data_IF_200260349299
#
_entry.id   IF_200260349299
#
_cell.length_a   1.000
_cell.length_b   1.000
_cell.length_c   1.000
_cell.angle_alpha   90.00
_cell.angle_beta   90.00
_cell.angle_gamma   90.00
#
_symmetry.space_group_name_H-M   'P 1'
#
loop_
_entity.id
_entity.type
_entity.pdbx_description
1 polymer ?
#
# COMPACT_ATOMS: atom_id res chain seq x y z
N UNK A 1 -13.99 0.07 -4.86
CA UNK A 1 -12.68 1.09 -5.02
C UNK A 1 -13.51 2.24 -6.04
N UNK A 2 -14.17 1.69 -7.53
CA UNK A 2 -15.10 2.51 -8.10
C UNK A 2 -15.99 3.70 -7.72
N UNK A 3 -16.64 2.38 -6.72
CA UNK A 3 -18.23 3.58 -5.49
C UNK A 3 -17.40 4.50 -4.68
N UNK A 4 -16.05 4.01 -4.27
CA UNK A 4 -15.71 5.47 -3.07
C UNK A 4 -14.95 6.53 -3.82
N UNK A 5 -14.35 6.53 -5.34
CA UNK A 5 -14.36 7.17 -6.22
C UNK A 5 -15.29 8.33 -6.18
N UNK A 6 -16.18 7.54 -6.87
CA UNK A 6 -17.07 8.71 -7.04
C UNK A 6 -17.99 8.94 -5.60
N UNK A 7 -18.19 8.82 -4.64
CA UNK A 7 -18.96 8.99 -3.13
C UNK A 7 -18.00 10.55 -3.16
N UNK A 8 -16.69 9.92 -2.60
CA UNK A 8 -15.94 11.11 -2.19
C UNK A 8 -15.30 12.21 -3.36
N UNK A 9 -15.80 12.05 -5.03
CA UNK A 9 -15.25 12.90 -5.76
C UNK A 9 -13.34 12.72 -6.14
N UNK A 10 -12.95 12.02 -5.92
CA UNK A 10 -11.83 11.35 -5.67
C UNK A 10 -11.23 11.60 -7.22
N UNK A 11 -9.92 12.22 -6.86
CA UNK A 11 -8.93 12.15 -8.16
C UNK A 11 -8.09 10.60 -8.54
N UNK A 12 -8.53 10.10 -8.80
CA UNK A 12 -8.18 8.20 -8.49
C UNK A 12 -7.14 8.03 -9.47
N UNK A 13 -5.67 8.01 -9.40
CA UNK A 13 -5.05 6.96 -9.97
C UNK A 13 -4.79 5.70 -10.41
N UNK A 14 -5.03 4.90 -10.97
CA UNK A 14 -4.27 3.84 -11.22
C UNK A 14 -3.18 3.38 -12.18
N UNK A 15 -2.43 2.55 -11.41
CA UNK A 15 -1.49 1.88 -11.99
C UNK A 15 -1.31 0.32 -12.40
N UNK A 16 -1.09 0.42 -13.37
CA UNK A 16 -0.89 -1.18 -14.09
C UNK A 16 0.38 -1.72 -14.05
N UNK A 17 0.53 -2.89 -13.81
CA UNK A 17 1.98 -3.43 -14.39
C UNK A 17 2.67 -3.12 -15.39
N UNK A 18 3.94 -2.88 -14.70
CA UNK A 18 5.24 -2.39 -16.15
C UNK A 18 4.98 -3.04 -17.36
N UNK A 19 5.13 -2.41 -18.58
CA UNK A 19 4.53 -2.53 -19.50
C UNK A 19 5.33 -3.72 -20.27
N UNK A 20 5.05 -4.66 -21.21
CA UNK A 20 5.31 -5.61 -21.36
C UNK A 20 5.01 -6.91 -20.36
N UNK A 21 4.42 -6.64 -19.00
CA UNK A 21 5.15 -7.52 -17.38
C UNK A 21 3.46 -7.84 -16.91
N UNK A 22 3.22 -8.84 -16.84
CA UNK A 22 2.02 -9.67 -16.32
C UNK A 22 2.70 -10.74 -15.04
N UNK A 23 1.43 -11.23 -14.41
CA UNK A 23 2.11 -12.01 -13.68
C UNK A 23 2.20 -13.63 -14.47
N UNK A 24 2.17 -14.12 -15.46
CA UNK A 24 2.26 -15.11 -16.41
C UNK A 24 3.83 -15.14 -16.60
N UNK A 25 4.11 -13.79 -17.04
CA UNK A 25 5.60 -13.34 -17.78
C UNK A 25 6.36 -13.36 -16.41
N UNK A 26 6.16 -12.83 -15.00
CA UNK A 26 6.43 -12.89 -14.11
C UNK A 26 7.16 -14.37 -13.77
N UNK A 27 6.09 -14.80 -13.65
CA UNK A 27 5.80 -16.41 -13.20
C UNK A 27 6.59 -17.69 -14.14
N UNK A 28 6.88 -17.73 -15.13
CA UNK A 28 7.34 -18.01 -16.30
C UNK A 28 9.18 -17.72 -15.96
N UNK A 29 9.22 -16.43 -15.85
CA UNK A 29 10.98 -15.83 -15.53
C UNK A 29 11.56 -16.24 -14.50
N UNK A 30 10.45 -15.90 -13.12
CA UNK A 30 11.29 -15.92 -12.01
C UNK A 30 10.76 -16.73 -11.25
N UNK A 31 9.66 -17.94 -11.50
CA UNK A 31 9.14 -18.56 -11.07
C UNK A 31 7.90 -17.82 -9.89
N UNK A 32 7.05 -18.92 -9.52
CA UNK A 32 6.36 -18.66 -8.29
C UNK A 32 6.44 -18.18 -7.07
N UNK A 33 6.22 -16.84 -6.68
CA UNK A 33 6.29 -16.16 -5.34
C UNK A 33 5.89 -17.58 -4.62
N UNK A 34 7.33 -18.37 -3.78
CA UNK A 34 7.82 -19.31 -2.67
C UNK A 34 7.93 -18.75 -1.22
N UNK A 35 7.60 -17.63 -1.06
CA UNK A 35 8.37 -16.65 0.03
C UNK A 35 9.58 -16.59 0.63
N UNK A 36 10.34 -17.00 -0.80
CA UNK A 36 12.08 -16.54 0.19
C UNK A 36 12.19 -15.01 -0.94
N UNK A 37 12.72 -14.49 0.27
CA UNK A 37 12.55 -12.53 0.11
C UNK A 37 13.30 -12.10 -0.48
N UNK A 38 14.27 -13.35 -1.52
CA UNK A 38 15.74 -12.97 -2.51
C UNK A 38 15.08 -13.10 -4.24
N UNK A 39 13.89 -14.20 -4.40
CA UNK A 39 13.08 -14.21 -5.64
C UNK A 39 11.90 -13.80 -5.75
N UNK A 40 11.00 -14.12 -4.97
CA UNK A 40 9.82 -14.15 -4.63
C UNK A 40 9.25 -12.31 -4.20
N UNK A 41 10.09 -11.44 -4.40
CA UNK A 41 9.76 -10.47 -4.16
C UNK A 41 9.53 -9.55 -6.25
N UNK A 42 9.71 -10.03 -7.07
CA UNK A 42 9.39 -9.68 -8.24
C UNK A 42 8.13 -9.55 -8.60
N UNK A 43 7.88 -10.48 -8.47
CA UNK A 43 5.89 -10.20 -8.34
C UNK A 43 5.46 -9.10 -8.05
N UNK A 44 6.25 -8.72 -6.45
CA UNK A 44 5.30 -7.17 -6.21
C UNK A 44 6.12 -6.17 -6.71
N UNK A 45 7.80 -6.61 -7.18
CA UNK A 45 8.27 -5.50 -7.76
C UNK A 45 7.97 -5.02 -9.18
N UNK A 46 7.06 -5.66 -10.46
CA UNK A 46 7.00 -5.45 -11.46
C UNK A 46 5.56 -5.34 -11.22
N UNK A 47 4.76 -5.66 -10.74
CA UNK A 47 3.30 -5.70 -10.71
C UNK A 47 2.53 -4.05 -9.84
N UNK A 48 3.90 -3.94 -8.76
CA UNK A 48 3.05 -3.05 -7.60
C UNK A 48 4.10 -2.50 -7.42
N UNK A 49 5.28 -1.90 -7.60
CA UNK A 49 6.48 -1.19 -6.90
C UNK A 49 6.82 0.09 -7.84
N UNK A 50 7.40 -0.94 -8.99
CA UNK A 50 7.76 -0.26 -9.91
C UNK A 50 6.47 0.94 -10.36
N UNK A 51 5.01 0.72 -11.06
CA UNK A 51 4.54 1.30 -11.70
C UNK A 51 3.91 2.44 -10.53
N UNK A 52 3.97 2.25 -9.55
CA UNK A 52 3.60 2.83 -8.27
C UNK A 52 4.75 4.27 -7.96
N UNK A 53 5.95 3.50 -8.17
CA UNK A 53 7.52 5.09 -7.76
C UNK A 53 7.19 5.38 -9.41
N UNK A 54 6.97 4.88 -10.25
CA UNK A 54 7.38 5.74 -11.73
C UNK A 54 5.99 6.74 -11.58
N UNK A 55 4.75 6.85 -11.10
CA UNK A 55 3.70 7.94 -10.77
C UNK A 55 3.96 8.76 -9.73
N UNK A 56 4.54 8.42 -8.49
CA UNK A 56 5.17 8.87 -7.58
C UNK A 56 5.96 10.30 -8.20
N UNK A 57 7.09 9.63 -9.20
CA UNK A 57 7.88 10.73 -9.64
C UNK A 57 7.61 11.46 -10.93
N UNK A 58 6.88 11.10 -11.20
CA UNK A 58 6.06 11.93 -12.69
C UNK A 58 5.09 13.17 -11.99
N UNK A 59 4.34 12.72 -10.53
CA UNK A 59 3.93 14.03 -10.34
C UNK A 59 4.41 14.85 -9.62
N UNK A 60 5.61 14.40 -9.01
CA UNK A 60 6.50 14.60 -7.88
C UNK A 60 5.98 14.61 -6.34
N UNK A 61 5.08 14.01 -6.26
CA UNK A 61 4.90 13.90 -4.73
C UNK A 61 5.77 13.89 -3.79
N UNK A 62 5.50 14.00 -2.50
CA UNK A 62 6.53 14.28 -1.49
C UNK A 62 6.48 13.59 -0.13
N UNK A 63 5.11 13.22 -0.33
CA UNK A 63 4.34 12.79 1.27
C UNK A 63 3.23 11.50 0.49
N UNK A 64 3.45 10.10 1.30
CA UNK A 64 2.40 8.92 0.98
C UNK A 64 2.22 8.89 1.99
N UNK A 65 1.01 8.83 1.97
CA UNK A 65 -0.34 8.34 3.96
C UNK A 65 -0.81 6.78 3.14
N UNK A 66 -0.35 6.11 4.29
CA UNK A 66 -0.74 4.94 3.93
C UNK A 66 -1.76 4.63 5.47
N UNK A 67 -2.41 3.24 5.65
CA UNK A 67 -3.32 2.81 6.33
C UNK A 67 -2.51 1.59 7.51
N UNK A 68 -0.94 1.80 7.20
CA UNK A 68 -0.68 0.48 7.95
C UNK A 68 -0.51 0.68 9.56
N UNK A 69 -0.60 0.04 10.77
CA UNK A 69 -0.73 -0.28 11.77
C UNK A 69 0.13 -0.58 12.56
N UNK A 70 0.40 -0.63 13.93
CA UNK A 70 1.65 -1.24 14.23
C UNK A 70 1.13 -2.30 14.90
N UNK A 71 0.02 -3.23 15.01
CA UNK A 71 -0.65 -4.25 15.09
C UNK A 71 -0.55 -5.51 13.95
N UNK A 72 -0.38 -4.78 12.21
CA UNK A 72 -0.19 -5.56 11.38
C UNK A 72 0.89 -6.00 11.29
N UNK A 73 1.44 -6.48 11.73
CA UNK A 73 3.29 -7.23 12.42
C UNK A 73 3.96 -6.41 13.23
N UNK A 74 4.85 -7.19 14.41
CA UNK A 74 6.47 -7.32 14.87
C UNK A 74 6.97 -5.24 13.84
N UNK A 75 7.30 -6.38 12.78
CA UNK A 75 8.09 -5.70 12.04
C UNK A 75 7.55 -3.93 11.82
N UNK A 76 6.69 -4.21 11.61
CA UNK A 76 5.82 -2.58 11.33
C UNK A 76 5.75 -1.87 12.43
N UNK A 77 5.39 -2.66 13.67
CA UNK A 77 5.52 -1.99 15.21
C UNK A 77 6.43 -1.81 15.28
N UNK A 78 7.99 -2.22 15.23
CA UNK A 78 9.24 -1.80 15.73
C UNK A 78 9.95 -0.43 14.91
N UNK A 79 9.06 -0.51 13.55
CA UNK A 79 9.80 0.67 12.53
C UNK A 79 9.01 1.58 12.69
N UNK A 80 7.81 1.71 13.19
CA UNK A 80 6.59 3.01 13.53
C UNK A 80 7.30 3.52 14.52
N UNK A 81 7.41 2.83 15.87
CA UNK A 81 7.83 3.18 17.28
C UNK A 81 9.04 3.85 17.07
N UNK A 82 10.14 3.35 16.50
CA UNK A 82 11.52 4.08 16.10
C UNK A 82 11.69 4.67 14.95
N UNK A 83 10.60 5.19 14.20
CA UNK A 83 10.47 6.78 13.26
C UNK A 83 9.27 7.61 13.80
N UNK A 84 8.78 6.93 14.23
CA UNK A 84 7.47 7.90 14.28
C UNK A 84 6.05 7.66 13.68
N UNK A 85 4.94 8.36 13.38
CA UNK A 85 3.77 7.74 12.68
C UNK A 85 4.51 8.70 11.23
N UNK A 86 5.51 9.69 11.38
CA UNK A 86 5.70 10.15 10.15
C UNK A 86 7.57 10.05 9.87
N UNK A 87 7.86 9.50 8.57
CA UNK A 87 9.48 9.34 8.75
C UNK A 87 9.19 9.46 6.97
N UNK A 88 10.79 10.11 6.71
CA UNK A 88 11.27 10.02 5.59
C UNK A 88 11.47 8.27 5.13
N UNK A 89 11.29 7.65 4.31
CA UNK A 89 11.28 6.53 3.96
C UNK A 89 12.86 6.78 3.11
N UNK A 90 14.10 5.64 3.51
CA UNK A 90 15.06 6.00 2.54
C UNK A 90 15.52 5.22 0.97
N UNK A 91 14.55 4.34 1.24
CA UNK A 91 13.93 3.11 0.14
C UNK A 91 13.39 4.30 -0.74
N UNK A 92 11.96 4.46 -0.62
CA UNK A 92 10.99 4.99 -1.37
C UNK A 92 11.78 6.95 -1.65
N UNK A 93 12.24 7.23 -1.19
CA UNK A 93 12.71 9.08 -1.01
C UNK A 93 11.53 9.81 -0.78
N UNK A 94 10.66 9.30 0.06
CA UNK A 94 9.60 9.94 0.07
C UNK A 94 9.01 10.09 1.68
N UNK A 95 8.21 10.96 2.18
CA UNK A 95 7.95 11.05 3.65
C UNK A 95 6.60 10.10 3.46
N UNK A 96 6.69 8.90 4.39
CA UNK A 96 5.41 8.25 5.21
C UNK A 96 5.00 8.96 5.59
N UNK A 97 3.53 8.39 5.95
CA UNK A 97 2.77 8.93 7.13
C UNK A 97 1.81 8.29 7.23
N UNK A 98 1.51 7.64 8.46
CA UNK A 98 0.73 6.46 9.14
C UNK A 98 -0.28 7.01 10.22
N UNK A 99 -1.59 7.79 9.73
CA UNK A 99 -2.38 8.66 10.27
C UNK A 99 -2.79 7.91 11.61
N UNK A 100 -3.40 6.11 11.00
CA UNK A 100 -3.98 5.25 12.04
C UNK A 100 -3.07 4.32 12.47
N UNK A 101 -1.77 4.81 12.81
CA UNK A 101 -0.58 4.24 13.24
C UNK A 101 -1.32 3.36 14.15
N UNK A 102 -1.71 3.86 15.22
CA UNK A 102 -1.68 3.39 16.75
C UNK A 102 -3.48 2.73 16.86
N UNK A 103 -3.89 3.01 15.94
CA UNK A 103 -5.62 2.30 16.15
C UNK A 103 -5.43 1.16 15.99
N UNK A 104 -6.39 0.64 17.00
CA UNK A 104 -6.79 -1.03 17.02
C UNK A 104 -8.18 -1.15 15.90
N UNK A 105 -8.11 -2.64 15.63
CA UNK A 105 -8.90 -3.32 14.66
C UNK A 105 -10.53 -2.96 14.95
N UNK A 106 -10.52 -2.71 15.99
CA UNK A 106 -12.14 -1.92 16.84
C UNK A 106 -12.11 -0.81 16.72
N UNK A 107 -10.78 -0.10 16.63
CA UNK A 107 -11.19 1.17 16.40
C UNK A 107 -11.43 1.93 14.67
N UNK A 108 -10.90 1.18 13.85
CA UNK A 108 -11.25 1.08 12.52
C UNK A 108 -12.60 0.89 11.89
N UNK A 109 -13.14 -0.45 12.57
CA UNK A 109 -14.52 -0.90 12.23
C UNK A 109 -15.05 -0.02 13.14
N UNK A 110 -15.19 0.18 13.98
CA UNK A 110 -16.01 1.73 14.62
C UNK A 110 -15.99 2.85 13.90
N UNK A 111 -14.82 3.30 13.51
CA UNK A 111 -15.32 4.26 12.87
C UNK A 111 -15.56 4.21 11.54
N UNK A 112 -15.54 3.34 10.45
CA UNK A 112 -16.37 2.59 9.70
C UNK A 112 -17.81 2.67 9.52
N UNK A 113 -18.46 2.03 11.20
CA UNK A 113 -19.48 1.98 11.05
C UNK A 113 -19.86 3.31 11.58
N UNK A 114 -19.45 3.94 12.17
CA UNK A 114 -20.01 5.50 13.17
C UNK A 114 -19.70 6.86 11.70
N UNK A 115 -19.36 6.26 10.70
CA UNK A 115 -18.75 7.27 9.58
C UNK A 115 -20.15 6.46 8.36
N UNK A 116 -20.13 5.50 8.08
CA UNK A 116 -20.79 5.14 7.42
C UNK A 116 -20.16 4.19 5.89
N UNK A 117 -18.98 4.51 6.15
CA UNK A 117 -17.98 4.20 5.23
C UNK A 117 -18.36 2.93 4.45
N UNK A 118 -18.32 3.11 2.99
CA UNK A 118 -18.56 1.47 1.85
C UNK A 118 -17.33 0.60 2.55
N UNK A 119 -17.31 -0.52 3.17
CA UNK A 119 -16.98 -1.60 3.58
C UNK A 119 -16.47 -2.49 2.05
N UNK A 120 -15.42 -2.75 2.28
CA UNK A 120 -15.07 -3.94 0.85
C UNK A 120 -16.02 -5.29 1.04
N UNK A 121 -16.59 -5.42 0.05
CA UNK A 121 -17.36 -6.98 0.03
C UNK A 121 -16.95 -8.38 0.37
N UNK A 122 -15.23 -8.13 0.72
CA UNK A 122 -14.74 -9.07 0.73
C UNK A 122 -14.91 -9.43 2.62
N UNK A 123 -15.21 -8.40 3.00
CA UNK A 123 -15.08 -8.04 4.68
C UNK A 123 -16.59 -8.70 5.34
N UNK A 124 -18.02 -8.19 4.37
CA UNK A 124 -19.11 -8.69 4.74
C UNK A 124 -19.47 -10.16 5.19
#
# INVERSE_FOLDING_TARGET
MKEMKELWNLNLFETFPVEGWDFFKVADKFGLPDGNKREGDQCCNYLKLKPTNQLVKEHKWEVNFTGTTVLESFNRMFHICERGQSYLSKRDKIIKVHPIAYWTEDEVYRYIEENEIPLNPAYS
#
